data_IF_812666140124
#
_entry.id   IF_812666140124
#
_cell.length_a   1.000
_cell.length_b   1.000
_cell.length_c   1.000
_cell.angle_alpha   90.00
_cell.angle_beta   90.00
_cell.angle_gamma   90.00
#
_symmetry.space_group_name_H-M   'P 1'
#
loop_
_entity.id
_entity.type
_entity.pdbx_description
1 polymer ?
#
# COMPACT_ATOMS: atom_id res chain seq x y z
N UNK A 1 15.85 -15.38 -21.24
CA UNK A 1 15.12 -14.50 -21.17
C UNK A 1 13.81 -14.70 -19.46
N UNK A 2 13.58 -13.82 -18.62
CA UNK A 2 12.95 -14.35 -17.62
C UNK A 2 11.62 -13.40 -17.60
N UNK A 3 9.87 -13.60 -16.77
CA UNK A 3 9.56 -12.17 -17.30
C UNK A 3 9.15 -12.32 -15.29
N UNK A 4 9.08 -10.62 -15.30
CA UNK A 4 8.05 -10.67 -14.33
C UNK A 4 6.26 -11.04 -13.71
N UNK A 5 5.72 -11.34 -12.98
CA UNK A 5 4.34 -11.62 -12.76
C UNK A 5 3.98 -10.79 -11.97
N UNK A 6 2.85 -9.70 -11.96
CA UNK A 6 1.89 -9.20 -11.28
C UNK A 6 0.74 -9.47 -11.01
N UNK A 7 0.52 -10.21 -9.83
CA UNK A 7 -0.80 -10.64 -9.74
C UNK A 7 -1.65 -9.68 -8.15
N UNK A 8 -2.81 -9.18 -9.04
CA UNK A 8 -3.94 -8.72 -8.34
C UNK A 8 -3.83 -7.18 -9.28
N UNK A 9 -4.68 -7.16 -9.91
CA UNK A 9 -4.56 -6.37 -11.37
C UNK A 9 -5.39 -4.52 -11.00
N UNK A 10 -5.57 -4.45 -9.66
CA UNK A 10 -6.73 -3.29 -9.18
C UNK A 10 -5.56 -2.42 -9.12
N UNK A 11 -6.49 -1.23 -7.79
CA UNK A 11 -6.04 0.23 -8.02
C UNK A 11 -4.17 0.35 -7.95
N UNK A 12 -3.29 -0.98 -7.09
CA UNK A 12 -2.38 -1.25 -7.02
C UNK A 12 -1.42 -1.61 -7.84
N UNK A 13 -2.37 -3.05 -8.36
CA UNK A 13 -1.30 -3.94 -9.62
C UNK A 13 -1.09 -3.20 -10.98
N UNK A 14 -2.30 -2.45 -11.36
CA UNK A 14 -1.92 -2.03 -12.80
C UNK A 14 -1.50 -0.75 -12.69
N UNK A 15 -1.16 0.49 -11.72
CA UNK A 15 -0.03 0.70 -12.28
C UNK A 15 1.29 0.42 -12.15
N UNK A 16 1.49 -1.27 -11.29
CA UNK A 16 3.17 -1.56 -10.99
C UNK A 16 3.25 -2.36 -12.01
N UNK A 17 2.29 -3.08 -13.06
CA UNK A 17 2.47 -3.34 -14.19
C UNK A 17 2.92 -2.80 -15.39
N UNK A 18 2.02 -1.58 -15.11
CA UNK A 18 2.20 -0.49 -16.33
C UNK A 18 3.89 0.17 -16.08
N UNK A 19 3.87 0.29 -15.43
CA UNK A 19 5.54 0.79 -14.66
C UNK A 19 6.93 0.03 -15.28
N UNK A 20 6.45 -1.31 -14.34
CA UNK A 20 7.57 -2.09 -14.61
C UNK A 20 7.81 -2.62 -16.27
N UNK A 21 6.71 -2.76 -16.89
CA UNK A 21 6.80 -3.22 -18.53
C UNK A 21 7.11 -2.01 -19.54
N UNK A 22 7.52 -0.85 -19.33
CA UNK A 22 8.13 -0.17 -19.84
C UNK A 22 9.76 -0.30 -20.24
N UNK A 23 9.91 -1.16 -18.93
CA UNK A 23 11.94 -1.90 -18.69
C UNK A 23 11.83 -3.58 -18.63
N UNK A 24 10.74 -4.35 -18.78
CA UNK A 24 11.06 -5.63 -18.44
C UNK A 24 9.61 -6.32 -19.07
N UNK A 25 10.19 -7.72 -18.81
CA UNK A 25 8.97 -8.28 -19.49
C UNK A 25 7.98 -8.90 -18.24
N UNK A 26 6.99 -8.53 -18.22
CA UNK A 26 5.94 -8.47 -17.15
C UNK A 26 4.76 -9.05 -17.42
N UNK A 27 3.51 -9.70 -17.35
CA UNK A 27 2.51 -10.51 -17.39
C UNK A 27 1.72 -10.13 -16.10
N UNK A 28 0.25 -9.30 -16.25
CA UNK A 28 -0.51 -9.61 -15.30
C UNK A 28 -0.99 -10.89 -15.35
N UNK A 29 -1.46 -11.07 -13.69
CA UNK A 29 -2.65 -12.29 -13.40
C UNK A 29 -3.60 -12.10 -12.27
N UNK A 30 -4.95 -12.02 -13.02
CA UNK A 30 -5.67 -12.08 -11.63
C UNK A 30 -7.06 -12.46 -11.68
N UNK A 31 -7.70 -12.68 -10.68
CA UNK A 31 -9.23 -13.61 -11.25
C UNK A 31 -10.21 -13.35 -11.74
N UNK A 32 -10.26 -12.12 -11.85
CA UNK A 32 -10.78 -11.53 -12.95
C UNK A 32 -10.32 -11.42 -14.35
N UNK A 33 -10.61 -12.31 -15.22
CA UNK A 33 -9.66 -12.58 -16.55
C UNK A 33 -10.20 -11.12 -17.49
N UNK A 34 -10.96 -9.95 -16.99
CA UNK A 34 -11.21 -8.79 -17.73
C UNK A 34 -10.25 -8.00 -17.61
N UNK A 35 -9.11 -8.19 -16.46
CA UNK A 35 -8.31 -7.14 -15.91
C UNK A 35 -7.21 -8.09 -16.47
N UNK A 36 -7.05 -9.12 -17.35
CA UNK A 36 -5.62 -9.58 -17.65
C UNK A 36 -5.55 -9.21 -19.00
N UNK A 37 -4.61 -9.06 -19.71
CA UNK A 37 -4.24 -9.27 -21.09
C UNK A 37 -3.90 -10.60 -21.44
N UNK A 38 -4.81 -11.39 -21.63
CA UNK A 38 -4.20 -13.15 -22.08
C UNK A 38 -3.78 -13.12 -23.17
N UNK A 39 -3.45 -12.58 -23.87
CA UNK A 39 -2.85 -12.80 -25.43
C UNK A 39 -0.92 -12.51 -24.80
N UNK A 40 -1.16 -11.51 -23.75
CA UNK A 40 0.38 -11.22 -23.46
C UNK A 40 1.20 -12.44 -22.28
N UNK A 41 -0.08 -12.80 -21.71
CA UNK A 41 0.10 -13.72 -20.71
C UNK A 41 0.44 -15.35 -21.02
N UNK A 42 -0.58 -15.79 -22.24
CA UNK A 42 0.16 -16.54 -23.16
C UNK A 42 1.37 -16.62 -23.48
N UNK A 43 1.48 -15.75 -24.48
CA UNK A 43 2.92 -15.26 -25.21
C UNK A 43 4.17 -15.65 -24.49
N UNK A 44 3.73 -15.23 -22.93
CA UNK A 44 5.10 -15.30 -22.33
C UNK A 44 5.46 -16.28 -20.96
N UNK A 45 4.14 -17.23 -21.23
CA UNK A 45 3.81 -18.29 -20.14
C UNK A 45 4.54 -19.02 -19.96
N UNK A 46 5.56 -19.68 -20.64
CA UNK A 46 6.78 -20.90 -20.50
C UNK A 46 7.81 -20.04 -19.71
N UNK A 47 8.24 -18.40 -20.20
CA UNK A 47 9.30 -18.10 -19.35
C UNK A 47 9.19 -18.06 -17.79
N UNK A 48 10.48 -18.33 -17.47
CA UNK A 48 10.81 -18.58 -15.98
C UNK A 48 10.90 -17.19 -15.41
N UNK A 49 9.77 -17.12 -14.24
CA UNK A 49 9.83 -16.36 -13.32
C UNK A 49 10.76 -15.21 -12.45
N UNK A 50 10.80 -14.57 -12.58
CA UNK A 50 12.09 -13.54 -11.55
C UNK A 50 11.38 -12.76 -10.70
N UNK A 51 10.94 -12.19 -10.68
CA UNK A 51 9.82 -11.64 -9.40
C UNK A 51 8.31 -12.17 -9.53
N UNK A 52 7.87 -12.10 -8.35
CA UNK A 52 6.12 -12.37 -8.21
C UNK A 52 5.99 -11.52 -7.58
N UNK A 53 5.05 -9.92 -7.92
CA UNK A 53 4.95 -9.02 -7.57
C UNK A 53 3.11 -9.78 -7.24
N UNK A 54 2.95 -9.08 -5.22
CA UNK A 54 1.84 -9.24 -4.69
C UNK A 54 0.96 -7.77 -4.21
N UNK A 55 0.03 -7.83 -5.48
CA UNK A 55 -1.15 -6.69 -4.76
C UNK A 55 -2.19 -6.92 -5.04
N UNK A 56 -2.76 -8.06 -4.11
CA UNK A 56 -3.85 -8.59 -3.98
C UNK A 56 -4.33 -8.05 -2.59
N UNK A 57 -5.76 -8.29 -2.20
CA UNK A 57 -6.34 -7.88 -0.95
C UNK A 57 -5.87 -8.59 0.48
N UNK A 58 -5.61 -7.95 1.39
CA UNK A 58 -5.44 -8.72 2.36
C UNK A 58 -6.64 -9.49 2.89
N UNK A 59 -6.57 -11.04 3.45
CA UNK A 59 -7.54 -11.40 4.00
C UNK A 59 -7.17 -12.58 5.05
N UNK A 60 -7.57 -13.36 5.67
CA UNK A 60 -6.25 -14.27 6.81
C UNK A 60 -6.13 -15.28 6.02
N UNK A 61 -6.42 -15.24 5.21
CA UNK A 61 -5.94 -16.52 3.61
C UNK A 61 -4.77 -16.35 2.68
N UNK A 62 -4.72 -14.83 3.08
CA UNK A 62 -3.32 -13.98 2.50
C UNK A 62 -2.00 -14.58 2.24
N UNK A 63 -1.39 -15.34 3.25
CA UNK A 63 -0.37 -16.29 3.12
C UNK A 63 -0.58 -17.80 2.00
N UNK A 64 -2.01 -18.41 2.66
CA UNK A 64 -2.57 -19.55 1.80
C UNK A 64 -2.18 -18.79 0.22
N UNK A 65 -2.74 -18.28 -0.43
CA UNK A 65 -3.02 -17.89 -1.44
C UNK A 65 -1.74 -17.62 -2.02
N UNK A 66 -0.96 -16.52 -1.25
CA UNK A 66 0.79 -16.65 -2.20
C UNK A 66 1.68 -17.96 -2.07
N UNK A 67 1.18 -18.67 -1.29
CA UNK A 67 1.77 -20.36 -1.76
C UNK A 67 1.06 -20.97 -2.38
N UNK A 68 0.07 -21.18 -2.71
CA UNK A 68 -0.56 -21.69 -4.03
C UNK A 68 0.18 -20.73 -5.07
N UNK A 69 0.59 -19.28 -5.23
CA UNK A 69 0.49 -18.30 -6.31
C UNK A 69 2.40 -18.93 -6.48
N UNK A 70 2.56 -18.79 -5.63
CA UNK A 70 4.16 -19.68 -5.40
C UNK A 70 4.54 -20.77 -6.08
N UNK A 71 3.64 -21.88 -5.65
CA UNK A 71 3.30 -22.98 -6.43
C UNK A 71 2.99 -23.13 -8.13
N UNK A 72 2.65 -22.13 -8.21
CA UNK A 72 1.97 -22.22 -9.97
C UNK A 72 3.24 -21.25 -10.67
N UNK A 73 3.67 -20.59 -10.57
CA UNK A 73 4.79 -19.59 -10.76
C UNK A 73 6.36 -19.86 -10.92
N UNK A 74 6.05 -20.43 -9.59
CA UNK A 74 7.89 -20.99 -9.60
C UNK A 74 8.90 -19.94 -9.35
N UNK A 75 8.63 -18.46 -8.25
CA UNK A 75 9.07 -17.37 -9.23
C UNK A 75 10.86 -17.47 -8.28
N UNK A 76 11.60 -16.29 -8.52
CA UNK A 76 12.69 -16.71 -7.62
C UNK A 76 13.00 -15.69 -6.48
N UNK A 77 11.89 -14.59 -6.20
CA UNK A 77 11.69 -13.89 -5.34
C UNK A 77 10.51 -13.29 -5.16
N UNK A 78 9.73 -12.88 -4.50
CA UNK A 78 7.99 -12.39 -4.02
C UNK A 78 8.24 -11.27 -3.38
N UNK A 79 7.77 -10.28 -4.04
CA UNK A 79 7.72 -9.05 -3.55
C UNK A 79 6.32 -8.58 -3.43
N UNK A 80 5.74 -8.68 -1.68
CA UNK A 80 4.46 -7.71 -1.27
C UNK A 80 4.11 -6.29 -1.43
N UNK A 81 3.23 -6.17 -2.13
CA UNK A 81 2.75 -4.39 -2.31
C UNK A 81 2.01 -4.30 -1.84
N UNK A 82 1.05 -5.22 -1.02
CA UNK A 82 -0.30 -4.63 -0.28
C UNK A 82 0.30 -4.46 1.25
N UNK A 83 -0.59 -3.63 1.56
CA UNK A 83 -0.61 -3.28 3.55
C UNK A 83 -0.69 -4.52 4.15
N UNK A 84 0.23 -5.23 4.80
CA UNK A 84 0.07 -6.28 5.88
C UNK A 84 -0.06 -6.45 7.13
N UNK A 85 -0.42 -7.10 7.61
CA UNK A 85 -0.25 -7.45 9.52
C UNK A 85 1.09 -7.37 9.83
N UNK A 86 1.68 -6.83 10.73
CA UNK A 86 3.18 -6.96 11.34
C UNK A 86 3.47 -8.67 11.68
N UNK A 87 3.96 -8.52 11.06
CA UNK A 87 5.07 -10.16 11.11
C UNK A 87 4.44 -11.01 9.78
N UNK A 88 3.71 -10.69 8.96
CA UNK A 88 3.38 -11.48 7.85
C UNK A 88 4.56 -11.83 6.57
N UNK A 89 5.64 -10.71 6.61
CA UNK A 89 6.62 -11.08 5.71
C UNK A 89 7.52 -12.19 6.31
N UNK A 90 7.72 -12.26 7.68
CA UNK A 90 8.69 -13.23 8.54
C UNK A 90 8.28 -14.23 8.49
N UNK A 91 6.44 -14.82 8.74
CA UNK A 91 5.55 -16.09 8.42
C UNK A 91 5.84 -16.52 7.40
N UNK A 92 6.07 -15.37 5.70
CA UNK A 92 5.73 -16.39 4.90
C UNK A 92 7.51 -16.62 4.57
N UNK A 93 8.40 -15.90 4.62
CA UNK A 93 9.93 -16.41 4.54
C UNK A 93 9.94 -17.88 5.19
N UNK A 94 9.39 -18.17 6.66
CA UNK A 94 9.86 -19.51 6.91
C UNK A 94 8.90 -20.48 6.13
N UNK A 95 8.11 -20.14 5.41
CA UNK A 95 7.22 -21.06 4.54
C UNK A 95 7.65 -21.35 3.07
N UNK A 96 8.38 -20.32 2.36
CA UNK A 96 9.45 -20.95 1.33
C UNK A 96 10.71 -20.28 1.18
N UNK A 97 11.20 -21.45 0.40
CA UNK A 97 13.11 -21.47 0.41
C UNK A 97 13.23 -20.00 -0.90
N UNK A 98 12.82 -19.18 -1.01
CA UNK A 98 13.18 -17.96 -1.85
C UNK A 98 12.70 -16.45 -0.50
N UNK A 99 13.42 -15.03 -1.02
CA UNK A 99 13.50 -14.26 -0.94
C UNK A 99 12.23 -13.97 -0.92
N UNK A 100 11.38 -13.15 0.05
CA UNK A 100 9.95 -12.24 0.39
C UNK A 100 10.80 -11.02 0.44
N UNK A 101 10.38 -9.99 0.01
CA UNK A 101 10.24 -8.37 0.08
C UNK A 101 9.32 -8.01 0.18
N UNK A 102 9.26 -7.07 1.44
CA UNK A 102 8.04 -6.41 1.37
C UNK A 102 8.08 -4.92 1.10
N UNK A 103 7.39 -4.33 -0.12
CA UNK A 103 7.56 -2.92 -0.61
C UNK A 103 6.18 -2.54 -0.52
N UNK A 104 5.64 -1.99 0.47
CA UNK A 104 4.47 -0.99 0.56
C UNK A 104 4.12 -0.15 -0.27
N UNK A 105 3.30 0.20 -1.17
CA UNK A 105 3.00 0.96 -2.06
C UNK A 105 1.98 1.81 -1.51
N UNK A 106 2.76 3.34 -1.33
CA UNK A 106 2.07 4.66 -1.23
C UNK A 106 1.72 5.36 -2.53
N UNK A 107 0.46 6.51 -2.17
CA UNK A 107 0.29 7.14 -3.28
C UNK A 107 -1.20 7.18 -3.38
N UNK A 108 -2.36 8.18 -4.01
CA UNK A 108 -3.35 8.32 -4.25
C UNK A 108 -3.79 7.68 -5.73
N UNK A 109 -4.48 6.64 -5.37
CA UNK A 109 -5.08 6.10 -6.59
C UNK A 109 -5.00 6.36 -7.98
N UNK A 110 -5.85 7.17 -8.30
CA UNK A 110 -6.03 7.91 -9.20
C UNK A 110 -4.56 8.50 -10.42
N UNK A 111 -3.89 8.70 -9.48
CA UNK A 111 -2.02 9.33 -10.24
C UNK A 111 -0.85 8.27 -9.44
N UNK A 112 -1.30 6.73 -9.08
CA UNK A 112 -0.45 5.95 -8.78
C UNK A 112 0.81 5.83 -9.46
N UNK A 113 0.63 5.85 -11.10
CA UNK A 113 1.49 5.69 -11.67
C UNK A 113 2.84 7.03 -11.52
N UNK A 114 2.29 8.41 -11.14
CA UNK A 114 2.95 9.24 -10.82
C UNK A 114 3.65 9.29 -9.86
N UNK A 115 3.40 8.85 -8.88
CA UNK A 115 3.47 8.85 -7.00
C UNK A 115 4.05 7.71 -6.80
N UNK A 116 4.11 6.78 -7.78
CA UNK A 116 5.38 5.56 -7.78
C UNK A 116 6.60 5.85 -8.02
N UNK A 117 6.89 7.33 -8.60
CA UNK A 117 7.93 7.75 -9.36
C UNK A 117 8.25 8.87 -8.51
N UNK A 118 7.60 9.02 -8.32
CA UNK A 118 7.85 10.64 -7.28
C UNK A 118 8.53 10.47 -6.03
N UNK A 119 7.51 9.68 -4.90
CA UNK A 119 7.68 9.03 -3.76
C UNK A 119 8.77 8.12 -3.45
N UNK A 120 9.65 8.10 -2.65
CA UNK A 120 10.88 6.81 -2.54
C UNK A 120 9.90 5.64 -2.34
N UNK A 121 10.34 4.45 -2.71
CA UNK A 121 9.19 3.09 -2.72
C UNK A 121 10.57 2.55 -1.39
N UNK A 122 10.22 2.33 -0.13
CA UNK A 122 10.67 1.70 1.01
C UNK A 122 10.52 -0.11 0.41
N UNK A 123 11.60 -0.77 0.57
CA UNK A 123 11.56 -1.73 0.82
C UNK A 123 12.26 -2.61 1.68
N UNK A 124 12.18 -3.70 2.42
CA UNK A 124 12.52 -4.32 3.24
C UNK A 124 12.66 -5.95 3.04
N UNK A 125 13.19 -6.63 3.43
CA UNK A 125 14.13 -8.50 3.00
C UNK A 125 14.04 -8.75 4.66
N UNK A 126 13.98 -9.89 4.64
CA UNK A 126 14.16 -10.69 6.36
C UNK A 126 15.63 -10.91 6.52
N UNK A 127 15.90 -10.79 7.00
CA UNK A 127 17.10 -11.26 7.78
C UNK A 127 17.75 -12.62 7.04
N UNK A 128 16.63 -13.58 7.72
CA UNK A 128 17.01 -14.76 7.32
C UNK A 128 16.49 -14.97 5.65
N UNK A 129 16.19 -14.72 4.89
CA UNK A 129 16.16 -14.72 3.21
C UNK A 129 17.38 -15.00 2.77
N UNK A 130 17.16 -16.34 2.18
CA UNK A 130 18.42 -16.71 1.51
C UNK A 130 18.50 -15.78 0.02
N UNK A 131 19.85 -15.63 -0.19
CA UNK A 131 20.90 -14.76 -1.35
C UNK A 131 19.82 -13.24 -0.84
N UNK A 132 19.56 -12.87 0.08
CA UNK A 132 18.86 -11.52 0.64
C UNK A 132 19.71 -10.25 -0.10
N UNK A 133 21.35 -10.56 -0.31
CA UNK A 133 22.20 -9.19 -0.99
C UNK A 133 21.66 -9.30 -2.82
N UNK A 134 21.51 -10.08 -3.00
CA UNK A 134 21.98 -10.20 -4.38
C UNK A 134 20.08 -10.10 -4.76
N UNK A 135 19.01 -10.75 -3.77
CA UNK A 135 17.69 -10.08 -4.24
C UNK A 135 17.30 -9.05 -3.99
N UNK A 136 17.83 -8.42 -3.11
CA UNK A 136 17.63 -6.66 -2.50
C UNK A 136 18.64 -5.97 -3.90
N UNK A 137 19.59 -6.17 -4.60
CA UNK A 137 20.34 -5.63 -5.69
C UNK A 137 19.39 -5.68 -6.68
N UNK A 138 18.79 -6.82 -7.02
CA UNK A 138 18.53 -7.17 -8.23
C UNK A 138 16.77 -5.88 -8.69
N UNK A 139 16.58 -6.10 -6.93
CA UNK A 139 14.89 -5.51 -6.81
C UNK A 139 15.42 -3.94 -7.31
N UNK A 140 16.44 -3.32 -6.61
CA UNK A 140 16.64 -1.74 -6.26
C UNK A 140 17.29 -1.60 -7.88
N UNK A 141 18.33 -2.42 -8.62
CA UNK A 141 18.23 -2.55 -10.11
C UNK A 141 16.93 -2.46 -11.07
N UNK A 142 16.05 -3.26 -10.91
CA UNK A 142 14.44 -3.29 -11.67
C UNK A 142 14.03 -1.96 -11.82
N UNK A 143 13.86 -1.72 -10.06
CA UNK A 143 12.99 -0.19 -9.80
C UNK A 143 13.70 0.99 -10.14
N UNK A 144 14.89 1.00 -10.17
CA UNK A 144 15.69 2.26 -10.90
C UNK A 144 15.70 2.48 -12.09
N UNK A 145 15.71 0.85 -13.10
CA UNK A 145 15.41 0.88 -14.24
C UNK A 145 14.33 1.84 -14.99
N UNK A 146 13.19 1.50 -13.84
CA UNK A 146 11.76 2.22 -14.43
C UNK A 146 11.61 3.60 -13.96
N UNK A 147 12.55 3.95 -12.86
CA UNK A 147 12.70 5.60 -12.44
C UNK A 147 12.06 5.44 -11.27
N UNK A 148 11.73 4.52 -10.26
CA UNK A 148 11.06 4.10 -9.25
C UNK A 148 12.89 4.13 -8.31
N UNK A 149 12.53 5.51 -7.64
CA UNK A 149 13.75 5.72 -6.33
C UNK A 149 13.77 4.53 -5.31
N UNK A 150 14.38 3.63 -4.71
CA UNK A 150 14.29 2.71 -3.03
C UNK A 150 14.86 3.31 -2.15
N UNK A 151 14.48 2.58 -1.17
CA UNK A 151 15.16 2.78 0.01
C UNK A 151 14.92 1.61 1.03
N UNK A 152 16.16 1.18 1.17
CA UNK A 152 16.12 -0.34 2.59
C UNK A 152 15.43 0.02 3.77
N UNK A 153 14.93 -0.66 4.86
CA UNK A 153 14.21 -0.64 6.05
C UNK A 153 14.90 -1.78 6.93
N UNK A 154 15.13 -1.19 7.91
CA UNK A 154 16.31 -2.41 9.07
C UNK A 154 15.18 -4.02 8.89
N UNK A 155 14.03 -3.72 9.18
CA UNK A 155 13.37 -4.48 9.68
C UNK A 155 12.00 -4.46 8.69
N UNK A 156 11.70 -6.17 8.68
CA UNK A 156 9.90 -5.94 8.03
C UNK A 156 8.87 -5.89 9.02
N UNK A 157 9.48 -5.98 10.06
CA UNK A 157 8.44 -5.21 11.16
C UNK A 157 8.14 -3.98 11.06
N UNK A 158 9.27 -3.09 11.04
CA UNK A 158 9.24 -1.85 10.50
C UNK A 158 8.66 -0.78 9.34
N UNK A 159 8.62 -1.84 8.46
CA UNK A 159 7.79 -1.27 7.71
C UNK A 159 6.59 -1.52 7.42
N UNK A 160 6.18 -2.77 7.91
CA UNK A 160 5.00 -3.05 7.90
C UNK A 160 3.97 -2.20 9.06
N UNK A 161 4.57 -1.94 10.12
CA UNK A 161 4.27 -1.09 11.02
C UNK A 161 4.12 0.43 10.39
N UNK A 162 5.17 1.08 9.86
CA UNK A 162 5.04 2.05 9.35
C UNK A 162 4.45 2.30 8.08
N UNK A 163 3.75 1.73 7.42
CA UNK A 163 2.70 1.47 6.61
C UNK A 163 1.61 1.61 7.53
N UNK A 164 1.17 1.01 8.55
CA UNK A 164 0.04 1.24 9.18
C UNK A 164 -0.22 2.80 10.16
N UNK A 165 0.72 2.95 10.68
CA UNK A 165 0.77 3.72 11.68
C UNK A 165 1.35 4.84 10.95
N UNK A 166 2.41 5.24 10.26
CA UNK A 166 2.94 6.56 9.67
C UNK A 166 2.08 7.22 8.52
N UNK A 167 1.77 6.02 7.97
CA UNK A 167 0.74 6.61 6.27
C UNK A 167 -0.67 6.90 6.97
N UNK A 168 -0.66 5.34 7.06
CA UNK A 168 -2.89 5.29 6.72
C UNK A 168 -3.52 5.94 8.03
N UNK A 169 -2.69 5.34 9.08
CA UNK A 169 -3.88 5.48 10.75
C UNK A 169 -3.33 7.06 10.56
N UNK A 170 -2.19 7.78 10.40
CA UNK A 170 -1.96 8.99 10.68
C UNK A 170 -2.93 10.22 9.74
N UNK A 171 -3.20 9.41 8.33
CA UNK A 171 -3.86 10.16 7.61
C UNK A 171 -5.58 10.23 8.11
N UNK A 172 -6.14 9.01 8.43
CA UNK A 172 -6.95 8.72 9.56
C UNK A 172 -7.33 10.11 11.08
N UNK A 173 -6.63 10.43 11.80
CA UNK A 173 -6.40 11.37 12.56
C UNK A 173 -6.32 12.57 11.86
N UNK A 174 -5.74 12.78 10.82
CA UNK A 174 -5.78 13.93 10.21
C UNK A 174 -7.26 14.74 9.74
N UNK A 175 -8.18 13.66 9.22
CA UNK A 175 -9.81 13.62 8.68
C UNK A 175 -10.01 13.47 9.93
N UNK A 176 -9.99 13.07 11.06
CA UNK A 176 -10.90 12.61 12.26
C UNK A 176 -10.93 14.33 13.24
N UNK A 177 -9.47 14.75 13.14
CA UNK A 177 -9.47 16.38 13.66
C UNK A 177 -10.55 17.55 12.76
N UNK A 178 -10.38 16.85 11.63
CA UNK A 178 -11.67 17.94 10.41
C UNK A 178 -12.51 17.61 10.58
N UNK A 179 -13.40 16.57 10.84
CA UNK A 179 -14.29 15.99 11.38
C UNK A 179 -15.00 16.73 12.50
N UNK A 180 -13.95 16.52 13.55
CA UNK A 180 -14.17 17.04 15.09
C UNK A 180 -14.46 18.58 14.88
N UNK A 181 -13.58 19.20 14.08
CA UNK A 181 -13.76 21.14 13.97
C UNK A 181 -14.56 21.17 12.98
N UNK A 182 -15.25 20.56 12.13
CA UNK A 182 -16.60 20.55 11.41
C UNK A 182 -17.61 20.70 12.52
N UNK A 183 -17.50 19.88 13.09
CA UNK A 183 -18.78 19.33 13.81
C UNK A 183 -19.00 20.49 15.29
N UNK A 184 -17.64 21.13 15.27
CA UNK A 184 -17.53 22.37 16.56
C UNK A 184 -18.33 23.83 15.98
N UNK A 185 -17.75 23.86 14.37
CA UNK A 185 -18.10 24.85 13.75
C UNK A 185 -19.85 24.92 13.63
N UNK A 186 -20.37 23.57 13.19
CA UNK A 186 -21.70 23.85 13.11
C UNK A 186 -22.22 23.99 14.30
N UNK A 187 -21.90 23.38 15.42
CA UNK A 187 -23.10 23.57 16.75
C UNK A 187 -22.69 24.98 17.25
N UNK A 188 -21.52 26.04 16.76
CA UNK A 188 -21.44 27.19 16.81
C UNK A 188 -22.31 28.67 15.86
N UNK A 189 -22.21 27.54 14.90
CA UNK A 189 -23.37 28.57 13.64
C UNK A 189 -21.85 29.23 12.87
N UNK A 190 -20.87 28.53 12.81
CA UNK A 190 -19.73 29.76 12.24
C UNK A 190 -19.22 28.96 10.81
N UNK A 191 -18.58 29.36 9.87
CA UNK A 191 -18.08 29.06 8.84
C UNK A 191 -16.89 27.67 8.81
N UNK A 192 -16.79 26.77 8.25
CA UNK A 192 -15.53 25.69 8.62
C UNK A 192 -14.52 26.31 7.94
N UNK A 193 -14.15 26.95 7.18
CA UNK A 193 -12.89 27.48 5.93
C UNK A 193 -12.52 28.55 6.93
N UNK A 194 -13.51 29.63 6.70
CA UNK A 194 -13.11 30.93 7.23
C UNK A 194 -12.52 30.70 8.75
N UNK A 195 -13.36 29.76 9.50
CA UNK A 195 -12.59 29.36 11.22
C UNK A 195 -10.79 28.71 10.61
N UNK A 196 -10.69 28.26 9.60
CA UNK A 196 -9.45 27.51 8.90
C UNK A 196 -8.00 28.55 8.61
N UNK A 197 -8.93 29.35 7.99
CA UNK A 197 -8.22 30.77 7.64
C UNK A 197 -7.34 31.43 8.88
N UNK A 198 -7.97 31.62 9.88
CA UNK A 198 -7.09 31.77 10.94
C UNK A 198 -5.61 31.10 11.07
N UNK A 199 -5.29 30.01 11.14
CA UNK A 199 -3.97 29.57 11.22
C UNK A 199 -3.64 28.95 9.40
N UNK A 200 -4.57 29.44 8.67
CA UNK A 200 -3.84 28.91 7.59
C UNK A 200 -2.19 29.19 6.73
N UNK A 201 -1.91 30.23 7.68
CA UNK A 201 -0.66 31.72 6.94
C UNK A 201 -0.11 30.61 7.97
N UNK A 202 0.11 30.41 9.38
CA UNK A 202 0.63 29.26 10.19
C UNK A 202 1.02 27.72 9.94
N UNK A 203 0.46 27.04 9.24
CA UNK A 203 0.33 25.78 8.61
C UNK A 203 1.29 26.11 7.51
N UNK A 204 1.27 26.96 6.82
CA UNK A 204 1.31 27.07 5.15
C UNK A 204 3.42 27.73 5.63
N UNK A 205 3.76 28.02 6.68
CA UNK A 205 5.41 28.32 6.33
C UNK A 205 5.83 27.25 7.76
N UNK A 206 4.70 26.40 8.55
CA UNK A 206 6.06 25.71 9.05
C UNK A 206 5.50 24.48 8.34
N UNK A 207 4.70 24.15 7.33
CA UNK A 207 4.80 22.89 6.30
C UNK A 207 4.35 21.90 6.73
N UNK A 208 3.85 21.34 7.84
CA UNK A 208 3.99 19.64 8.83
C UNK A 208 2.02 20.00 8.85
N UNK A 209 1.04 21.26 8.67
CA UNK A 209 0.13 20.98 9.75
C UNK A 209 -1.32 21.02 8.40
N UNK A 210 -0.96 20.26 7.69
CA UNK A 210 -2.12 20.03 6.81
C UNK A 210 -3.66 20.27 6.95
N UNK A 211 -4.28 21.45 6.32
CA UNK A 211 -5.95 21.65 6.36
C UNK A 211 -6.53 20.03 5.65
N UNK A 212 -7.15 19.10 6.21
CA UNK A 212 -7.93 18.00 5.75
C UNK A 212 -9.51 18.64 5.58
N UNK A 213 -10.27 17.67 4.85
CA UNK A 213 -11.37 18.04 5.02
C UNK A 213 -12.46 17.10 5.55
N UNK A 214 -13.51 17.26 6.22
CA UNK A 214 -14.11 16.91 7.16
C UNK A 214 -15.15 15.87 6.55
N UNK A 215 -14.88 14.86 5.72
CA UNK A 215 -15.29 13.62 5.09
C UNK A 215 -15.51 12.74 5.41
N UNK A 216 -16.79 11.72 5.29
CA UNK A 216 -16.90 10.34 5.96
C UNK A 216 -15.85 9.79 5.44
N UNK A 217 -14.74 8.91 6.42
CA UNK A 217 -13.74 8.19 6.41
C UNK A 217 -14.14 6.69 5.62
N UNK A 218 -14.12 6.90 4.27
CA UNK A 218 -14.70 5.39 3.21
C UNK A 218 -13.46 4.49 2.94
N UNK A 219 -14.12 4.07 2.01
CA UNK A 219 -13.12 2.85 1.46
C UNK A 219 -12.14 1.74 1.75
N UNK A 220 -10.85 1.26 0.98
CA UNK A 220 -10.40 0.38 1.74
C UNK A 220 -8.96 0.44 2.02
N UNK A 221 -8.78 2.23 2.00
CA UNK A 221 -7.30 2.31 2.54
C UNK A 221 -7.36 3.09 4.14
N UNK A 222 -8.51 3.33 4.93
CA UNK A 222 -7.91 3.66 6.15
C UNK A 222 -8.23 2.84 7.12
N UNK A 223 -9.66 2.77 7.25
CA UNK A 223 -10.62 1.86 8.62
C UNK A 223 -10.10 0.25 8.15
N UNK A 224 -10.10 -0.63 7.06
CA UNK A 224 -10.12 -1.81 6.73
C UNK A 224 -8.39 -2.01 7.18
N UNK A 225 -7.56 -1.04 7.46
CA UNK A 225 -6.38 -0.92 7.34
C UNK A 225 -5.60 -1.12 9.14
N UNK A 226 -6.37 -0.39 9.85
CA UNK A 226 -6.67 -0.41 11.25
C UNK A 226 -6.84 -1.43 12.10
N UNK A 227 -7.94 -2.52 11.17
CA UNK A 227 -7.68 -4.02 11.69
C UNK A 227 -6.75 -4.75 12.05
N UNK A 228 -5.44 -4.30 10.68
CA UNK A 228 -4.19 -5.15 11.24
C UNK A 228 -3.35 -5.25 12.12
N UNK A 229 -3.78 -4.01 13.08
CA UNK A 229 -3.35 -3.70 14.40
C UNK A 229 -4.62 -4.05 15.06
N UNK A 230 -4.39 -4.86 16.76
CA UNK A 230 -5.56 -4.92 17.18
C UNK A 230 -5.29 -3.99 18.18
N UNK A 231 -5.24 -3.10 18.34
CA UNK A 231 -4.88 -1.57 19.46
C UNK A 231 -6.64 -0.82 19.67
N UNK A 232 -6.59 -0.70 20.99
CA UNK A 232 -7.67 -0.12 21.45
C UNK A 232 -8.24 1.53 20.90
N UNK A 233 -6.69 2.13 20.96
CA UNK A 233 -6.80 3.33 20.69
C UNK A 233 -6.73 4.13 19.20
N UNK A 234 -6.64 2.91 18.21
CA UNK A 234 -7.02 2.95 16.68
C UNK A 234 -8.12 3.16 16.39
N UNK A 235 -9.43 1.88 17.55
CA UNK A 235 -10.65 2.35 17.05
C UNK A 235 -11.46 3.28 17.31
N UNK A 236 -10.32 4.05 17.89
CA UNK A 236 -10.97 5.72 17.93
C UNK A 236 -11.41 6.82 16.75
N UNK A 237 -10.46 6.35 15.87
CA UNK A 237 -10.28 6.90 14.40
C UNK A 237 -11.80 6.16 13.68
N UNK A 238 -12.35 5.18 14.26
CA UNK A 238 -13.52 4.73 13.34
C UNK A 238 -14.69 5.03 14.47
N UNK A 239 -14.45 4.84 15.86
CA UNK A 239 -15.49 5.78 16.73
C UNK A 239 -15.92 7.01 16.37
N UNK A 240 -14.95 7.81 15.50
CA UNK A 240 -14.96 9.35 15.41
C UNK A 240 -15.32 9.45 14.24
N UNK A 241 -15.38 8.56 13.18
CA UNK A 241 -15.96 8.61 11.91
C UNK A 241 -17.38 7.79 12.05
N UNK A 242 -17.40 6.92 12.72
CA UNK A 242 -19.19 6.72 12.83
C UNK A 242 -20.37 7.80 13.81
N UNK A 243 -19.47 8.76 14.31
CA UNK A 243 -19.83 9.66 14.99
C UNK A 243 -20.66 10.80 13.98
N UNK A 244 -19.42 10.72 13.54
CA UNK A 244 -19.43 11.87 12.19
C UNK A 244 -20.51 11.63 11.75
N UNK A 245 -20.60 10.07 10.46
CA UNK A 245 -21.87 9.63 9.82
C UNK A 245 -22.83 10.07 10.39
N UNK A 246 -23.15 9.56 11.36
CA UNK A 246 -24.31 10.05 12.05
C UNK A 246 -24.96 11.39 12.14
N UNK A 247 -24.25 12.48 12.40
CA UNK A 247 -24.54 13.55 12.43
C UNK A 247 -24.64 14.37 11.25
N UNK A 248 -24.13 14.08 9.81
CA UNK A 248 -24.76 13.66 8.52
C UNK A 248 -25.83 13.51 8.41
N UNK A 249 -26.09 12.31 8.91
CA UNK A 249 -27.29 11.64 8.57
C UNK A 249 -29.23 12.66 9.60
N UNK A 250 -28.52 13.09 10.84
CA UNK A 250 -29.44 13.52 11.28
C UNK A 250 -29.54 15.27 10.91
N UNK A 251 -29.22 15.77 9.48
CA UNK A 251 -29.29 16.73 8.76
C UNK A 251 -30.22 16.92 8.00
#
# INVERSE_FOLDING_TARGET
MKKDVVVGLGEIGNPILKVLSKKNIVVGFDLNRDLMNEIKFEKYKNLETSFLHIAIPVTDKLITNILKLYKKFRPECIIIHSTIKPGTTEKLQKKIPIPVIYSATRGVHKRMIYDLKRYIKFFVISANAPRSKCASSRYVKVMKGCGIKTKKMSSPETLELAKIICDTSYLGWLVNYAQLSNMIAIEYGVDYDEMWDFSHEIHKFLGNRPKMFPGIIGGHCVIPNLDLIHNRSLNIIKEMNDIYEKKLENK
#
